data_IF_316519780124
#
_entry.id   IF_316519780124
#
_cell.length_a   1.000
_cell.length_b   1.000
_cell.length_c   1.000
_cell.angle_alpha   90.00
_cell.angle_beta   90.00
_cell.angle_gamma   90.00
#
_symmetry.space_group_name_H-M   'P 1'
#
loop_
_entity.id
_entity.type
_entity.pdbx_description
1 polymer ?
#
# COMPACT_ATOMS: atom_id res chain seq x y z
N UNK A 1 -26.86 -47.34 -33.43
CA UNK A 1 -25.68 -48.31 -33.39
C UNK A 1 -25.08 -47.93 -32.85
N UNK A 2 -24.73 -47.77 -31.68
CA UNK A 2 -23.57 -47.45 -30.40
C UNK A 2 -22.49 -48.03 -30.37
N UNK A 3 -21.53 -47.38 -30.29
CA UNK A 3 -19.62 -48.13 -30.76
C UNK A 3 -19.19 -47.52 -29.09
N UNK A 4 -19.58 -48.30 -28.23
CA UNK A 4 -18.59 -48.04 -27.29
C UNK A 4 -17.05 -48.09 -27.61
N UNK A 5 -16.38 -46.84 -26.89
CA UNK A 5 -15.01 -46.98 -27.30
C UNK A 5 -14.37 -47.50 -25.96
N UNK A 6 -13.95 -48.94 -25.69
CA UNK A 6 -13.75 -49.39 -24.59
C UNK A 6 -12.24 -48.80 -24.64
N UNK A 7 -11.71 -48.17 -23.35
CA UNK A 7 -10.71 -47.55 -23.15
C UNK A 7 -10.02 -48.87 -22.18
N UNK A 8 -8.77 -49.39 -22.92
CA UNK A 8 -8.09 -50.07 -22.35
C UNK A 8 -6.87 -48.89 -22.05
N UNK A 9 -6.56 -48.92 -20.75
CA UNK A 9 -5.55 -48.27 -19.66
C UNK A 9 -4.45 -49.14 -20.04
N UNK A 10 -3.17 -48.51 -20.76
CA UNK A 10 -1.71 -48.94 -20.63
C UNK A 10 -1.50 -49.28 -19.21
N UNK A 11 -1.02 -50.38 -19.50
CA UNK A 11 -0.50 -50.58 -17.71
C UNK A 11 0.94 -49.22 -17.44
N UNK A 12 1.25 -49.17 -18.07
CA UNK A 12 2.42 -47.92 -17.54
C UNK A 12 1.30 -47.16 -17.06
N UNK A 13 0.01 -46.35 -17.18
CA UNK A 13 -1.06 -45.14 -17.01
C UNK A 13 -0.94 -45.92 -15.35
N UNK A 14 -1.13 -47.33 -15.40
CA UNK A 14 -1.77 -47.76 -13.88
C UNK A 14 -0.97 -47.57 -12.96
N UNK A 15 0.49 -47.98 -13.56
CA UNK A 15 1.74 -47.56 -12.61
C UNK A 15 2.03 -46.21 -12.09
N UNK A 16 1.49 -45.12 -13.25
CA UNK A 16 1.81 -43.66 -12.70
C UNK A 16 0.69 -43.72 -11.77
N UNK A 17 -0.73 -44.09 -12.37
CA UNK A 17 -1.77 -43.04 -10.98
C UNK A 17 -1.45 -44.17 -9.27
N UNK A 18 -1.39 -45.41 -9.40
CA UNK A 18 -0.91 -45.78 -8.26
C UNK A 18 0.69 -45.27 -7.99
N UNK A 19 1.18 -45.16 -8.41
CA UNK A 19 2.43 -44.33 -7.25
C UNK A 19 1.89 -42.63 -7.07
N UNK A 20 1.18 -42.28 -8.00
CA UNK A 20 0.84 -40.51 -7.38
C UNK A 20 -0.17 -40.57 -6.36
N UNK A 21 -1.47 -42.03 -6.37
CA UNK A 21 -2.02 -42.44 -5.17
C UNK A 21 -1.37 -42.47 -3.58
N UNK A 22 -0.44 -43.40 -4.25
CA UNK A 22 0.73 -43.47 -3.10
C UNK A 22 1.40 -42.66 -2.28
N UNK A 23 1.86 -41.70 -3.14
CA UNK A 23 2.64 -40.79 -3.09
C UNK A 23 1.77 -39.34 -2.17
N UNK A 24 0.46 -39.28 -2.94
CA UNK A 24 -0.42 -38.38 -1.70
C UNK A 24 -0.95 -38.90 -0.25
N UNK A 25 -1.15 -40.14 -0.18
CA UNK A 25 -1.49 -40.98 1.10
C UNK A 25 -0.12 -40.78 1.87
N UNK A 26 1.32 -40.65 1.61
CA UNK A 26 2.13 -40.57 2.41
C UNK A 26 2.47 -39.01 3.06
N UNK A 27 1.83 -38.14 2.14
CA UNK A 27 2.26 -36.50 2.01
C UNK A 27 0.91 -36.14 2.88
N UNK A 28 -0.37 -36.59 3.02
CA UNK A 28 -1.14 -36.18 3.73
C UNK A 28 -1.02 -37.40 5.10
N UNK A 29 -0.38 -38.12 4.98
CA UNK A 29 0.12 -39.19 6.82
C UNK A 29 1.17 -38.03 7.37
N UNK A 30 2.65 -37.80 6.55
CA UNK A 30 2.95 -36.45 6.77
C UNK A 30 2.75 -35.38 7.37
N UNK A 31 1.96 -34.60 6.72
CA UNK A 31 0.85 -33.40 6.91
C UNK A 31 0.01 -33.94 8.40
N UNK A 32 -0.51 -34.81 8.36
CA UNK A 32 -1.17 -35.21 10.11
C UNK A 32 -0.08 -35.88 11.12
N UNK A 33 1.12 -36.13 11.06
CA UNK A 33 2.20 -36.44 11.91
C UNK A 33 3.02 -35.10 12.40
N UNK A 34 2.66 -34.29 11.35
CA UNK A 34 3.66 -32.55 12.10
C UNK A 34 2.02 -31.75 12.72
N UNK A 35 0.93 -32.53 12.33
CA UNK A 35 -0.26 -31.50 12.95
C UNK A 35 -0.53 -32.13 14.46
N UNK A 36 0.57 -32.46 14.80
CA UNK A 36 0.08 -32.94 16.50
C UNK A 36 0.74 -32.17 17.37
N UNK A 37 0.58 -30.90 17.04
CA UNK A 37 0.92 -29.74 18.31
C UNK A 37 -0.32 -29.33 18.47
N UNK A 38 -0.70 -30.10 19.54
CA UNK A 38 -1.52 -29.58 20.24
C UNK A 38 -1.56 -28.07 20.98
N UNK A 39 -2.10 -26.97 19.73
CA UNK A 39 -2.56 -25.42 20.05
C UNK A 39 -3.36 -25.97 21.37
N UNK A 40 -2.77 -26.23 22.60
CA UNK A 40 -3.25 -25.05 23.87
C UNK A 40 -3.78 -23.66 23.82
N UNK A 41 -4.69 -23.59 23.22
CA UNK A 41 -5.36 -21.96 23.67
C UNK A 41 -5.48 -22.39 24.93
N UNK A 42 -3.89 -21.57 25.76
CA UNK A 42 -3.93 -20.98 26.71
C UNK A 42 -4.86 -19.31 26.98
N UNK A 43 -5.98 -19.63 27.21
CA UNK A 43 -6.68 -18.66 27.12
C UNK A 43 -6.55 -17.99 28.31
N UNK A 44 -5.31 -17.33 28.03
CA UNK A 44 -5.20 -15.50 29.30
C UNK A 44 -6.53 -14.78 29.35
N UNK A 45 -6.96 -14.81 30.08
CA UNK A 45 -7.72 -13.96 30.52
C UNK A 45 -7.01 -12.72 31.43
N UNK A 46 -6.68 -11.93 30.92
CA UNK A 46 -6.06 -10.70 31.42
C UNK A 46 -7.69 -10.27 32.91
N UNK A 47 -7.36 -10.85 34.30
CA UNK A 47 -8.44 -10.71 35.13
C UNK A 47 -7.65 -9.28 35.30
N UNK A 48 -7.87 -8.33 34.79
CA UNK A 48 -7.31 -6.90 35.46
C UNK A 48 -8.06 -6.94 36.51
N UNK A 49 -7.50 -7.04 38.06
CA UNK A 49 -8.32 -5.73 39.34
C UNK A 49 -8.70 -5.11 39.16
N UNK A 50 -9.99 -4.72 38.88
CA UNK A 50 -10.64 -3.15 38.69
C UNK A 50 -10.82 -3.41 40.68
N UNK A 51 -9.56 -2.53 41.33
CA UNK A 51 -10.46 -1.97 42.40
C UNK A 51 -11.07 -0.96 42.13
N UNK A 52 -12.71 -0.79 43.26
CA UNK A 52 -13.27 0.34 42.83
C UNK A 52 -12.61 0.99 43.99
N UNK A 53 -11.82 1.80 43.70
CA UNK A 53 -11.43 3.25 44.56
C UNK A 53 -12.36 4.37 44.14
N UNK A 54 -12.77 5.20 45.11
CA UNK A 54 -13.38 6.40 44.48
C UNK A 54 -12.65 7.62 44.13
N UNK A 55 -12.19 8.06 42.75
CA UNK A 55 -11.53 8.32 42.30
C UNK A 55 -12.15 9.96 42.65
N UNK A 56 -11.58 11.02 43.48
CA UNK A 56 -11.96 12.31 43.59
C UNK A 56 -11.50 13.27 41.96
N UNK A 57 -13.27 13.35 42.21
CA UNK A 57 -13.26 14.40 40.53
C UNK A 57 -11.78 15.54 40.78
N UNK A 58 -10.86 15.27 40.10
CA UNK A 58 -9.74 16.33 40.09
C UNK A 58 -10.30 16.87 38.74
N UNK A 59 -10.74 17.95 38.21
CA UNK A 59 -11.24 18.46 37.39
C UNK A 59 -10.13 18.90 36.74
N UNK A 60 -9.32 18.39 35.81
CA UNK A 60 -7.66 18.82 35.66
C UNK A 60 -7.94 18.58 34.24
N UNK A 61 -9.33 18.79 33.17
CA UNK A 61 -9.50 19.04 32.08
C UNK A 61 -7.95 19.59 30.94
N UNK A 62 -7.19 19.02 31.57
CA UNK A 62 -6.16 19.51 30.78
C UNK A 62 -6.47 19.58 29.00
N UNK A 63 -6.47 21.39 28.40
CA UNK A 63 -6.40 21.33 27.72
C UNK A 63 -5.64 21.04 26.34
N UNK A 64 -5.75 19.61 25.93
CA UNK A 64 -4.99 18.88 25.09
C UNK A 64 -5.15 19.94 23.47
N UNK A 65 -3.53 20.55 23.46
CA UNK A 65 -3.36 21.73 22.14
C UNK A 65 -3.48 20.70 20.88
N UNK A 66 -5.27 20.99 20.44
CA UNK A 66 -4.92 20.15 18.55
C UNK A 66 -4.54 21.17 17.88
N UNK A 67 -4.05 22.01 18.03
CA UNK A 67 -3.16 23.12 16.59
C UNK A 67 -1.90 22.49 16.22
N UNK A 68 -2.63 22.26 14.98
CA UNK A 68 -1.66 22.11 13.55
C UNK A 68 -0.13 22.60 13.74
N UNK A 69 0.54 22.68 14.31
CA UNK A 69 2.21 23.01 14.54
C UNK A 69 2.80 23.44 13.10
N UNK A 70 1.86 22.72 11.85
CA UNK A 70 2.49 22.77 10.94
C UNK A 70 1.64 24.22 9.73
N UNK A 71 0.98 24.75 10.99
CA UNK A 71 0.40 26.44 10.43
C UNK A 71 1.79 26.90 9.96
N UNK A 72 1.39 27.41 8.63
CA UNK A 72 2.61 28.38 8.03
C UNK A 72 2.25 29.84 8.87
N UNK A 73 1.45 29.83 9.84
CA UNK A 73 1.11 31.24 10.68
C UNK A 73 1.44 31.38 11.49
N UNK A 74 2.02 30.61 12.35
CA UNK A 74 2.99 31.09 13.03
C UNK A 74 4.00 32.31 12.83
N UNK A 75 3.54 33.70 13.50
CA UNK A 75 4.16 35.05 13.63
C UNK A 75 5.61 35.01 13.54
N UNK A 76 6.34 34.84 11.96
CA UNK A 76 7.62 34.95 11.99
C UNK A 76 7.29 36.65 11.64
N UNK A 77 7.73 37.43 11.38
CA UNK A 77 7.55 38.99 11.02
C UNK A 77 7.80 39.05 9.71
N UNK A 78 7.27 38.83 8.82
CA UNK A 78 7.51 38.53 7.40
C UNK A 78 8.88 39.36 6.93
N UNK A 79 9.94 38.05 7.13
CA UNK A 79 10.96 38.81 6.38
C UNK A 79 10.91 39.03 4.79
N UNK A 80 10.98 40.58 4.39
CA UNK A 80 10.53 40.84 2.83
C UNK A 80 10.49 39.69 2.36
N UNK A 81 9.33 39.12 1.45
CA UNK A 81 8.83 37.83 0.84
C UNK A 81 10.05 38.03 -0.89
N UNK A 82 11.02 39.30 -0.58
CA UNK A 82 12.17 39.46 -1.88
C UNK A 82 13.17 38.71 -1.02
N UNK A 83 13.44 38.66 0.08
CA UNK A 83 14.28 37.92 0.78
C UNK A 83 14.10 36.50 0.51
N UNK A 84 13.25 36.05 0.46
CA UNK A 84 13.32 34.27 0.35
C UNK A 84 13.44 33.87 -1.26
N UNK A 85 14.75 34.21 -1.70
CA UNK A 85 15.33 34.37 -2.64
C UNK A 85 15.35 32.49 -2.95
N UNK A 86 13.98 31.88 -3.86
CA UNK A 86 14.51 31.37 -4.82
C UNK A 86 15.50 30.07 -4.39
N UNK A 87 15.20 29.20 -3.52
CA UNK A 87 16.46 28.13 -3.70
C UNK A 87 16.44 27.48 -4.85
N UNK A 88 17.45 27.81 -6.22
CA UNK A 88 17.44 27.58 -7.32
C UNK A 88 17.99 26.19 -7.44
N UNK A 89 16.77 25.28 -7.02
CA UNK A 89 17.00 24.02 -7.13
C UNK A 89 17.73 23.19 -8.56
N UNK A 90 18.83 22.97 -8.97
CA UNK A 90 19.72 22.41 -10.29
C UNK A 90 18.57 21.22 -10.86
N UNK A 91 18.61 20.61 -11.64
CA UNK A 91 17.61 19.82 -12.25
C UNK A 91 18.54 18.54 -12.33
N UNK A 92 17.60 17.31 -11.21
CA UNK A 92 18.64 16.40 -11.62
C UNK A 92 18.51 15.55 -12.56
N UNK A 93 19.30 14.41 -12.67
CA UNK A 93 19.24 13.30 -13.76
C UNK A 93 17.73 12.56 -13.85
N UNK A 94 17.52 12.07 -14.84
CA UNK A 94 16.19 11.20 -14.92
C UNK A 94 15.95 10.15 -14.27
N UNK A 95 17.40 9.90 -14.51
CA UNK A 95 17.67 8.62 -13.39
C UNK A 95 17.13 8.29 -11.85
N UNK A 96 16.70 9.60 -11.63
CA UNK A 96 16.21 10.01 -10.15
C UNK A 96 15.03 10.09 -9.91
N UNK A 97 14.23 9.76 -10.96
CA UNK A 97 12.82 9.89 -11.21
C UNK A 97 12.09 8.90 -9.81
N UNK A 98 12.70 7.91 -10.04
CA UNK A 98 12.25 6.78 -9.46
C UNK A 98 13.00 6.49 -7.57
N UNK A 99 14.26 7.46 -7.95
CA UNK A 99 14.96 6.88 -6.80
C UNK A 99 14.35 7.33 -5.17
N UNK A 100 13.75 6.15 -3.78
CA UNK A 100 13.07 6.64 -3.23
C UNK A 100 14.61 6.03 -2.12
N UNK A 101 15.36 7.60 -1.47
CA UNK A 101 16.36 7.46 -0.66
C UNK A 101 16.03 6.89 0.82
N UNK A 102 15.24 6.95 1.21
CA UNK A 102 15.24 5.89 2.47
C UNK A 102 14.50 4.70 2.39
N UNK A 103 14.26 3.93 0.99
CA UNK A 103 14.10 2.97 0.65
C UNK A 103 15.22 2.14 -0.46
N UNK A 104 16.20 2.61 -0.36
CA UNK A 104 17.51 1.89 -1.25
C UNK A 104 17.91 0.38 -0.81
N UNK A 105 17.70 -0.17 -1.53
CA UNK A 105 17.68 -1.70 -1.62
C UNK A 105 19.11 -2.22 -1.70
N UNK A 106 20.21 -0.80 -2.57
CA UNK A 106 21.68 -1.53 -2.15
C UNK A 106 22.71 -0.69 -0.88
N UNK A 107 21.54 -0.03 -0.36
CA UNK A 107 22.10 0.68 1.17
C UNK A 107 21.44 -0.33 2.08
N UNK A 108 20.37 -0.87 2.20
CA UNK A 108 19.95 -1.76 3.01
C UNK A 108 20.43 -2.84 3.31
N UNK A 109 20.83 -3.55 2.51
CA UNK A 109 21.77 -4.71 2.25
C UNK A 109 23.03 -4.50 2.69
N UNK A 110 23.51 -3.33 3.44
CA UNK A 110 24.99 -3.05 4.07
C UNK A 110 24.74 -3.33 5.89
N UNK A 111 23.57 -3.35 6.12
CA UNK A 111 23.16 -3.49 7.17
C UNK A 111 22.74 -4.77 8.11
N UNK A 112 23.34 -5.38 9.10
CA UNK A 112 23.21 -6.66 9.77
C UNK A 112 22.38 -7.12 9.74
N UNK A 113 22.10 -8.73 9.47
CA UNK A 113 20.65 -9.67 8.82
C UNK A 113 20.24 -10.32 10.18
N UNK A 114 21.41 -10.28 11.27
CA UNK A 114 21.14 -10.85 12.73
C UNK A 114 19.56 -10.41 13.59
N UNK A 115 19.48 -8.82 13.57
CA UNK A 115 18.32 -8.51 13.73
C UNK A 115 17.50 -7.65 12.95
N UNK A 116 17.57 -8.52 11.64
CA UNK A 116 16.74 -7.50 10.50
C UNK A 116 16.66 -6.05 10.27
N UNK A 117 18.04 -5.66 10.46
CA UNK A 117 18.40 -3.93 10.27
C UNK A 117 18.08 -3.65 9.42
N UNK A 118 18.63 -4.70 8.27
CA UNK A 118 18.49 -4.23 6.85
C UNK A 118 17.31 -3.77 5.92
N UNK A 119 15.91 -4.61 6.96
CA UNK A 119 14.68 -4.52 6.76
C UNK A 119 14.30 -2.94 7.54
N UNK A 120 14.72 -2.06 7.79
CA UNK A 120 14.91 -1.07 8.40
C UNK A 120 14.80 0.15 7.29
N UNK A 121 14.21 2.05 7.61
CA UNK A 121 14.47 2.23 6.74
C UNK A 121 16.03 3.17 6.65
N UNK A 122 16.66 3.32 5.69
CA UNK A 122 17.71 3.64 5.72
C UNK A 122 18.05 4.91 4.95
N UNK A 123 17.72 6.31 5.34
CA UNK A 123 17.78 7.32 4.41
C UNK A 123 19.32 7.53 4.17
N UNK A 124 19.77 8.74 3.29
CA UNK A 124 21.10 9.22 3.14
C UNK A 124 21.46 10.40 4.37
N UNK A 125 22.38 10.34 4.67
CA UNK A 125 23.14 11.22 5.50
C UNK A 125 22.92 12.68 4.91
N UNK A 126 23.41 13.64 5.69
CA UNK A 126 23.07 14.98 5.01
C UNK A 126 23.88 15.55 4.02
N UNK A 127 24.90 15.16 3.71
CA UNK A 127 26.22 15.07 2.68
C UNK A 127 25.87 14.14 1.52
N UNK A 128 24.85 13.35 1.53
CA UNK A 128 24.35 12.43 0.65
C UNK A 128 23.16 12.86 -0.07
N UNK A 129 22.15 14.22 0.60
CA UNK A 129 21.08 14.31 -0.12
C UNK A 129 20.76 15.48 -1.05
N UNK A 130 20.01 14.95 -1.80
CA UNK A 130 20.21 14.76 -3.23
C UNK A 130 19.32 16.50 -2.98
N UNK A 131 19.93 17.91 -3.23
CA UNK A 131 18.82 19.05 -3.21
C UNK A 131 18.71 19.25 -5.10
N UNK A 132 17.78 18.74 -6.09
CA UNK A 132 17.51 19.15 -6.99
C UNK A 132 16.09 18.87 -7.64
N UNK A 133 15.83 19.47 -8.59
CA UNK A 133 14.36 18.93 -9.10
C UNK A 133 14.50 17.92 -10.20
N UNK A 134 13.38 16.85 -10.28
CA UNK A 134 13.08 15.93 -11.18
C UNK A 134 12.73 16.71 -12.46
N UNK A 135 13.27 16.62 -13.74
CA UNK A 135 12.28 17.32 -14.37
C UNK A 135 11.39 16.84 -14.95
N UNK A 136 10.03 17.49 -15.62
CA UNK A 136 9.44 16.39 -16.81
C UNK A 136 9.59 15.73 -17.04
N UNK A 137 9.28 14.57 -17.69
CA UNK A 137 9.16 13.42 -18.97
C UNK A 137 9.21 14.28 -20.24
N UNK A 138 9.92 13.99 -21.09
CA UNK A 138 9.86 14.17 -22.45
C UNK A 138 8.21 14.13 -22.86
N UNK A 139 7.50 14.90 -23.44
CA UNK A 139 6.38 14.70 -23.86
C UNK A 139 5.02 14.68 -22.51
N UNK A 140 5.14 15.37 -21.72
CA UNK A 140 4.63 15.53 -20.25
C UNK A 140 3.75 16.38 -20.87
N UNK A 141 2.74 16.11 -20.56
CA UNK A 141 1.16 16.95 -20.61
C UNK A 141 0.25 18.03 -19.62
N UNK A 142 0.19 19.22 -19.26
CA UNK A 142 -0.99 19.73 -18.41
C UNK A 142 -1.48 18.65 -17.64
N UNK A 143 -1.45 18.27 -16.22
CA UNK A 143 -2.43 17.30 -16.01
C UNK A 143 -3.72 17.76 -15.98
N UNK A 144 -5.27 17.47 -16.07
CA UNK A 144 -6.98 17.78 -16.05
C UNK A 144 -6.90 18.60 -14.88
N UNK A 145 -7.81 19.47 -14.89
CA UNK A 145 -8.40 19.85 -13.73
C UNK A 145 -9.03 19.06 -12.85
N UNK A 146 -9.44 19.45 -11.76
CA UNK A 146 -10.38 18.90 -10.63
C UNK A 146 -11.86 18.93 -11.29
N UNK A 147 -12.48 18.59 -11.13
CA UNK A 147 -12.83 16.91 -10.62
C UNK A 147 -12.35 15.86 -11.71
N UNK A 148 -12.16 16.40 -12.87
CA UNK A 148 -11.54 15.59 -14.14
C UNK A 148 -11.02 14.13 -13.88
N UNK A 149 -9.07 14.79 -13.19
CA UNK A 149 -8.46 14.73 -12.93
C UNK A 149 -8.67 13.31 -11.28
N UNK A 150 -9.79 13.23 -11.19
CA UNK A 150 -10.42 11.99 -10.58
C UNK A 150 -10.35 10.40 -11.11
N UNK A 151 -11.01 10.95 -12.49
CA UNK A 151 -10.91 9.50 -12.93
C UNK A 151 -10.17 9.37 -14.22
N UNK A 152 -9.31 10.68 -14.68
CA UNK A 152 -9.00 10.84 -16.26
C UNK A 152 -7.15 10.81 -15.59
N UNK A 153 -6.65 10.15 -16.51
CA UNK A 153 -4.97 10.72 -16.29
C UNK A 153 -4.62 10.68 -18.04
N UNK A 154 -3.36 11.28 -18.10
CA UNK A 154 -2.48 11.52 -20.18
C UNK A 154 -2.26 9.59 -19.56
N UNK A 155 -1.84 9.37 -21.08
CA UNK A 155 -1.35 8.35 -21.13
C UNK A 155 0.18 8.77 -21.24
N UNK A 156 0.82 9.86 -21.73
CA UNK A 156 1.34 10.38 -21.77
C UNK A 156 2.54 10.61 -20.44
N UNK A 157 2.16 10.80 -19.24
CA UNK A 157 1.91 11.72 -17.88
C UNK A 157 2.12 10.25 -17.02
N UNK A 158 1.75 9.05 -17.25
CA UNK A 158 2.25 7.64 -16.45
C UNK A 158 3.10 7.03 -16.72
N UNK A 159 4.11 6.93 -16.09
CA UNK A 159 5.56 6.14 -15.94
C UNK A 159 4.87 4.58 -16.05
N UNK A 160 5.44 3.77 -16.35
CA UNK A 160 5.29 1.82 -16.39
C UNK A 160 3.99 1.73 -16.70
N UNK A 161 4.12 1.96 -18.45
CA UNK A 161 2.93 1.69 -19.10
C UNK A 161 2.64 -0.34 -19.04
N UNK A 162 3.17 -0.67 -19.06
CA UNK A 162 3.45 -2.03 -18.85
C UNK A 162 2.44 -2.69 -17.42
N UNK A 163 2.23 -1.67 -16.91
CA UNK A 163 1.55 -2.41 -15.03
C UNK A 163 -0.03 -2.18 -15.19
N UNK A 164 -0.34 -1.83 -16.38
CA UNK A 164 -1.54 -1.70 -16.59
C UNK A 164 -1.94 -2.55 -17.51
N UNK A 165 -1.07 -3.53 -18.15
CA UNK A 165 -1.19 -5.07 -18.94
C UNK A 165 -1.51 -5.61 -17.65
N UNK A 166 -0.31 -5.60 -16.75
CA UNK A 166 -0.34 -6.37 -15.35
C UNK A 166 -1.94 -6.55 -14.35
N UNK A 167 -2.53 -5.04 -14.52
CA UNK A 167 -3.54 -4.96 -13.45
C UNK A 167 -4.81 -4.86 -14.47
N UNK A 168 -4.72 -5.03 -15.74
CA UNK A 168 -6.09 -5.18 -16.81
C UNK A 168 -6.78 -6.07 -16.04
N UNK A 169 -6.83 -7.25 -15.57
CA UNK A 169 -7.89 -8.12 -15.47
C UNK A 169 -8.37 -7.76 -13.75
N UNK A 170 -8.15 -6.66 -13.00
CA UNK A 170 -8.81 -6.17 -11.53
C UNK A 170 -9.88 -4.87 -11.92
N UNK A 171 -9.75 -4.28 -13.94
CA UNK A 171 -10.46 -3.16 -14.10
C UNK A 171 -10.14 -1.85 -13.12
N UNK A 172 -8.78 -2.14 -12.81
CA UNK A 172 -7.78 -0.58 -12.05
C UNK A 172 -8.05 0.49 -13.04
N UNK A 173 -7.72 -0.01 -13.92
CA UNK A 173 -7.67 1.05 -15.27
C UNK A 173 -7.67 0.84 -16.69
N UNK A 174 -8.27 1.72 -17.47
CA UNK A 174 -8.76 1.11 -18.46
C UNK A 174 -7.77 2.24 -19.70
N UNK A 175 -7.12 1.86 -20.46
CA UNK A 175 -6.72 2.52 -21.80
C UNK A 175 -7.44 2.58 -22.75
N UNK A 176 -7.58 4.32 -23.12
CA UNK A 176 -8.49 5.22 -23.70
C UNK A 176 -7.72 5.65 -24.61
N UNK A 177 -7.07 5.27 -25.52
CA UNK A 177 -5.98 5.77 -26.51
C UNK A 177 -4.65 6.75 -26.02
N UNK A 178 -4.82 8.06 -25.68
CA UNK A 178 -4.27 8.94 -25.16
C UNK A 178 -4.23 9.40 -23.84
N UNK A 179 -5.48 8.69 -23.02
CA UNK A 179 -5.83 8.64 -21.63
C UNK A 179 -5.77 7.40 -20.92
N UNK A 180 -5.64 7.25 -19.63
CA UNK A 180 -6.02 6.41 -18.91
C UNK A 180 -7.72 7.07 -18.18
N UNK A 181 -8.16 6.44 -18.19
CA UNK A 181 -9.40 6.20 -17.41
C UNK A 181 -9.26 5.20 -15.94
N UNK A 182 -10.14 5.65 -14.93
CA UNK A 182 -10.04 4.97 -13.58
C UNK A 182 -11.37 4.67 -12.81
N UNK A 183 -11.97 3.75 -13.21
CA UNK A 183 -13.68 3.84 -13.12
C UNK A 183 -13.87 3.16 -11.35
N UNK A 184 -13.23 3.49 -10.69
CA UNK A 184 -13.05 3.37 -9.00
C UNK A 184 -13.23 2.09 -8.55
N UNK A 185 -13.45 0.47 -9.44
CA UNK A 185 -13.43 -0.67 -9.40
C UNK A 185 -12.41 -0.88 -8.79
N UNK A 186 -12.03 -1.97 -7.60
CA UNK A 186 -10.65 -2.27 -7.00
C UNK A 186 -10.87 -3.43 -6.46
N UNK A 187 -9.98 -4.40 -6.43
CA UNK A 187 -10.16 -5.54 -6.07
C UNK A 187 -10.36 -6.01 -4.72
N UNK A 188 -10.24 -4.49 -3.67
CA UNK A 188 -9.86 -4.97 -1.92
C UNK A 188 -11.20 -4.64 -1.34
N UNK A 189 -12.24 -3.88 -2.51
CA UNK A 189 -13.54 -3.66 -1.56
C UNK A 189 -14.52 -4.58 -2.56
N UNK A 190 -15.19 -5.07 -1.90
CA UNK A 190 -16.76 -6.05 -2.63
C UNK A 190 -17.17 -5.28 -3.42
N UNK A 191 -18.11 -3.90 -2.54
CA UNK A 191 -18.58 -2.88 -3.70
C UNK A 191 -17.71 -1.58 -4.35
N UNK A 192 -16.64 -2.07 -4.64
CA UNK A 192 -15.90 -0.60 -4.74
C UNK A 192 -15.21 0.18 -3.61
N UNK A 193 -14.43 1.00 -3.98
CA UNK A 193 -14.00 2.19 -2.87
C UNK A 193 -14.96 3.35 -2.96
N UNK A 194 -16.13 3.63 -3.96
CA UNK A 194 -17.08 4.68 -3.62
C UNK A 194 -17.81 3.64 -2.01
N UNK A 195 -18.58 2.90 -2.46
CA UNK A 195 -19.00 2.64 -1.07
C UNK A 195 -18.71 2.36 0.41
N UNK A 196 -17.19 2.38 0.15
CA UNK A 196 -16.26 2.28 1.30
C UNK A 196 -16.31 3.66 1.87
N UNK A 197 -16.13 4.42 0.98
CA UNK A 197 -16.21 6.05 0.95
C UNK A 197 -17.72 6.39 1.86
N UNK A 198 -18.62 6.05 1.05
CA UNK A 198 -20.50 6.53 1.24
C UNK A 198 -20.21 5.87 2.86
N UNK A 199 -19.39 4.47 3.30
CA UNK A 199 -19.95 3.98 4.59
C UNK A 199 -19.06 5.07 5.52
N UNK A 200 -18.12 5.36 5.41
CA UNK A 200 -17.46 6.64 6.50
C UNK A 200 -18.15 7.92 6.33
N UNK A 201 -18.60 8.06 5.21
CA UNK A 201 -19.42 9.27 5.08
C UNK A 201 -20.91 8.94 5.95
N UNK A 202 -20.71 8.36 6.44
CA UNK A 202 -22.73 8.01 7.60
C UNK A 202 -22.16 8.25 8.95
N UNK A 203 -20.77 7.92 9.30
CA UNK A 203 -19.92 8.27 10.68
C UNK A 203 -19.36 9.38 10.67
N UNK A 204 -18.64 10.34 9.56
CA UNK A 204 -18.44 11.50 9.56
C UNK A 204 -18.64 12.16 8.32
N UNK A 205 -18.60 13.67 8.81
CA UNK A 205 -19.38 14.77 7.49
C UNK A 205 -18.08 15.11 6.96
N UNK A 206 -17.96 14.16 5.78
CA UNK A 206 -16.64 14.15 4.48
C UNK A 206 -17.21 15.58 3.51
N UNK A 207 -18.68 16.09 3.49
CA UNK A 207 -18.82 17.16 2.62
C UNK A 207 -18.65 18.79 3.12
N UNK A 208 -18.64 18.87 4.01
CA UNK A 208 -18.40 20.55 4.68
C UNK A 208 -17.10 21.33 4.39
N UNK A 209 -16.12 20.54 4.10
CA UNK A 209 -14.61 20.58 4.02
C UNK A 209 -14.10 20.66 5.23
N UNK A 210 -14.81 20.70 6.71
CA UNK A 210 -14.14 20.27 8.14
C UNK A 210 -12.58 19.68 8.09
N UNK A 211 -13.08 18.27 7.02
CA UNK A 211 -11.88 17.53 6.81
C UNK A 211 -10.98 17.60 6.20
N UNK A 212 -9.69 18.37 5.86
CA UNK A 212 -8.79 18.59 4.57
C UNK A 212 -7.73 17.29 4.52
N UNK A 213 -7.56 16.58 4.79
CA UNK A 213 -6.40 15.52 4.88
C UNK A 213 -7.38 14.32 5.23
N UNK A 214 -7.01 13.16 4.94
CA UNK A 214 -7.07 11.62 5.50
C UNK A 214 -6.18 10.63 4.94
N UNK A 215 -5.70 9.89 5.74
CA UNK A 215 -4.55 8.95 5.57
C UNK A 215 -5.32 7.34 5.67
N UNK A 216 -5.48 6.67 4.93
CA UNK A 216 -5.90 5.10 3.96
C UNK A 216 -4.79 4.69 3.99
N UNK A 217 -4.61 3.62 4.63
CA UNK A 217 -3.40 3.07 4.32
C UNK A 217 -3.41 1.11 4.51
N UNK A 218 -3.64 0.89 3.14
CA UNK A 218 -3.91 -0.73 3.11
C UNK A 218 -2.79 -1.39 2.68
N UNK A 219 -2.52 -2.56 2.97
CA UNK A 219 -1.43 -3.88 2.64
C UNK A 219 -1.61 -4.00 1.09
N UNK A 220 -2.46 -3.81 -0.04
CA UNK A 220 -2.77 -4.54 -0.82
C UNK A 220 -2.39 -6.29 -1.17
N UNK A 221 -3.62 -6.45 -1.87
CA UNK A 221 -3.66 -8.20 -2.31
C UNK A 221 -2.41 -8.18 -3.02
N UNK A 222 -1.67 -9.39 -2.09
CA UNK A 222 -0.63 -9.96 -3.34
C UNK A 222 -0.68 -11.35 -3.61
#
# INVERSE_FOLDING_TARGET
LNRATQYSPSTRNLYFTAIAAVLCTVFYLIGNFRGGATITSAGIRPTLPCSEDPLAESDQRSSFDFTAHHTADATLEIPNFSAARESDFPRCDLRFSEYTPCHDVERSLKFDREMLRYRERHCPEEGERLSCRIPAPYGYKTPFRWPESRDEAWYANVPHKHLTVEKAGQNWVRFLGDRFNFPGGGTMFPHGAAAYIDDIGKLINLGDGSIRTAIDTGCGVS
#
